data_IF_401282764416
#
_entry.id   IF_401282764416
#
_cell.length_a   1.000
_cell.length_b   1.000
_cell.length_c   1.000
_cell.angle_alpha   90.00
_cell.angle_beta   90.00
_cell.angle_gamma   90.00
#
_symmetry.space_group_name_H-M   'P 1'
#
loop_
_entity.id
_entity.type
_entity.pdbx_description
1 polymer ?
#
# COMPACT_ATOMS: atom_id res chain seq x y z
N UNK A 1 7.72 -8.88 6.73
CA UNK A 1 6.99 -7.74 6.08
C UNK A 1 6.89 -8.62 4.84
N UNK A 2 5.35 -8.35 4.51
CA UNK A 2 4.92 -9.04 3.24
C UNK A 2 5.21 -8.39 2.37
N UNK A 3 5.48 -8.88 1.21
CA UNK A 3 6.25 -8.08 -0.10
C UNK A 3 4.49 -6.97 -0.64
N UNK A 4 5.25 -6.36 -1.16
CA UNK A 4 3.78 -5.53 -2.02
C UNK A 4 3.00 -6.35 -2.74
N UNK A 5 3.79 -6.75 -3.67
CA UNK A 5 3.32 -8.22 -5.21
C UNK A 5 2.49 -9.39 -4.16
N UNK A 6 3.21 -9.69 -3.08
CA UNK A 6 2.81 -10.92 -2.12
C UNK A 6 1.06 -10.27 -1.58
N UNK A 7 0.82 -9.35 -0.98
CA UNK A 7 0.17 -8.68 -0.82
C UNK A 7 -0.84 -8.55 -1.59
N UNK A 8 -1.11 -8.19 -2.80
CA UNK A 8 -1.93 -7.96 -3.84
C UNK A 8 -2.44 -8.89 -4.29
N UNK A 9 -1.48 -10.13 -4.61
CA UNK A 9 -1.88 -11.25 -4.55
C UNK A 9 -3.02 -11.68 -3.43
N UNK A 10 -2.31 -11.89 -2.19
CA UNK A 10 -3.23 -12.36 -1.16
C UNK A 10 -4.77 -11.43 -0.98
N UNK A 11 -4.67 -10.29 -1.36
CA UNK A 11 -5.60 -9.36 -1.29
C UNK A 11 -6.79 -9.72 -2.49
N UNK A 12 -6.66 -9.43 -3.39
CA UNK A 12 -7.15 -9.89 -4.98
C UNK A 12 -7.44 -11.03 -5.98
N UNK A 13 -6.04 -12.27 -5.02
CA UNK A 13 -5.99 -13.37 -6.38
C UNK A 13 -4.72 -12.93 -7.15
N UNK A 14 -4.33 -13.75 -8.09
CA UNK A 14 -3.59 -13.74 -9.46
C UNK A 14 -4.59 -14.00 -10.46
N UNK A 15 -4.02 -13.20 -11.50
CA UNK A 15 -4.54 -13.98 -12.88
C UNK A 15 -3.76 -13.82 -13.61
N UNK A 16 -3.59 -15.39 -14.14
CA UNK A 16 -2.83 -15.74 -14.77
C UNK A 16 -2.82 -15.60 -16.54
N UNK A 17 -1.84 -15.95 -17.10
CA UNK A 17 -1.46 -15.46 -18.54
C UNK A 17 -1.45 -13.91 -18.66
N UNK A 18 -2.05 -13.09 -17.57
CA UNK A 18 -1.72 -11.57 -18.05
C UNK A 18 -0.66 -11.00 -16.82
N UNK A 19 -0.26 -9.90 -17.42
CA UNK A 19 0.85 -9.14 -16.54
C UNK A 19 0.61 -7.83 -16.64
N UNK A 20 0.78 -7.50 -15.55
CA UNK A 20 -0.44 -5.80 -15.03
C UNK A 20 0.21 -4.46 -15.59
N UNK A 21 1.14 -4.61 -16.48
CA UNK A 21 1.46 -3.68 -17.43
C UNK A 21 0.41 -3.83 -18.58
N UNK A 22 -0.69 -4.38 -18.39
CA UNK A 22 -1.54 -5.02 -19.90
C UNK A 22 -2.97 -4.53 -19.03
N UNK A 23 -3.12 -4.20 -18.07
CA UNK A 23 -4.49 -3.81 -16.93
C UNK A 23 -4.69 -2.12 -17.46
N UNK A 24 -5.80 -1.75 -17.22
CA UNK A 24 -6.12 -0.61 -17.48
C UNK A 24 -5.63 0.27 -16.15
N UNK A 25 -6.07 -0.02 -14.97
CA UNK A 25 -5.12 0.58 -13.54
C UNK A 25 -3.76 0.32 -13.64
N UNK A 26 -3.20 0.18 -14.59
CA UNK A 26 -1.53 0.55 -15.03
C UNK A 26 -1.09 1.85 -15.26
N UNK A 27 -0.54 2.60 -14.71
CA UNK A 27 0.26 3.92 -14.57
C UNK A 27 1.17 4.37 -15.30
N UNK A 28 2.05 4.95 -16.29
CA UNK A 28 2.89 5.21 -16.86
C UNK A 28 3.32 6.20 -17.39
N UNK A 29 4.10 6.85 -16.66
CA UNK A 29 4.00 8.19 -17.24
C UNK A 29 6.30 8.54 -16.64
N UNK A 30 6.08 10.02 -17.12
CA UNK A 30 7.44 10.68 -16.73
C UNK A 30 7.05 11.62 -15.66
N UNK A 31 8.02 11.86 -14.68
CA UNK A 31 7.81 12.76 -13.44
C UNK A 31 9.24 13.19 -12.72
N UNK A 32 9.42 14.30 -13.07
CA UNK A 32 10.93 15.04 -12.56
C UNK A 32 12.10 14.16 -13.93
N UNK A 33 11.82 13.92 -15.02
CA UNK A 33 12.85 13.53 -16.10
C UNK A 33 12.32 11.84 -15.00
N UNK A 34 12.42 10.93 -14.14
CA UNK A 34 12.43 9.75 -13.95
C UNK A 34 10.87 9.02 -14.71
N UNK A 35 11.02 7.58 -14.94
CA UNK A 35 10.11 7.02 -15.26
C UNK A 35 9.18 6.38 -14.28
N UNK A 36 7.45 6.78 -14.16
CA UNK A 36 6.99 6.71 -13.67
C UNK A 36 5.95 5.15 -13.75
N UNK A 37 6.05 4.60 -12.81
CA UNK A 37 5.13 3.15 -12.51
C UNK A 37 3.99 2.72 -12.01
N UNK A 38 3.57 2.60 -11.57
CA UNK A 38 2.04 3.00 -10.87
C UNK A 38 1.17 1.87 -11.06
N UNK A 39 0.17 1.11 -9.88
CA UNK A 39 -1.02 0.87 -10.13
C UNK A 39 -2.12 1.31 -9.66
N UNK A 40 -3.02 1.80 -9.87
CA UNK A 40 -4.14 2.72 -8.92
C UNK A 40 -4.64 1.67 -7.85
N UNK A 41 -5.25 0.57 -8.23
CA UNK A 41 -5.82 -0.45 -7.18
C UNK A 41 -4.68 -0.60 -6.25
N UNK A 42 -3.65 -0.84 -6.22
CA UNK A 42 -2.38 -0.63 -5.34
C UNK A 42 -2.57 0.20 -4.69
N UNK A 43 -1.84 1.92 -5.36
CA UNK A 43 -2.02 2.88 -4.54
C UNK A 43 -0.80 3.94 -5.38
N UNK A 44 -1.70 4.90 -5.49
CA UNK A 44 -1.04 6.52 -6.48
C UNK A 44 0.04 7.47 -5.15
N UNK A 45 0.63 7.25 -4.84
CA UNK A 45 1.52 8.00 -3.46
C UNK A 45 2.58 8.40 -4.38
N UNK A 46 3.36 10.10 -4.05
CA UNK A 46 4.62 9.90 -4.44
C UNK A 46 5.59 9.42 -3.83
N UNK A 47 5.28 8.53 -2.93
CA UNK A 47 6.35 7.58 -2.33
C UNK A 47 6.74 6.39 -3.59
N UNK A 48 8.33 5.71 -3.32
CA UNK A 48 8.81 4.86 -4.07
C UNK A 48 8.16 3.48 -3.57
N UNK A 49 7.54 3.39 -2.31
CA UNK A 49 6.03 2.54 -1.59
C UNK A 49 5.59 2.14 -2.33
N UNK A 50 4.71 2.83 -3.15
CA UNK A 50 3.78 2.81 -4.52
C UNK A 50 4.36 2.33 -5.85
N UNK A 51 5.53 2.38 -5.91
CA UNK A 51 6.48 2.36 -7.29
C UNK A 51 6.23 0.32 -7.77
N UNK A 52 5.70 0.23 -8.93
CA UNK A 52 5.56 -0.90 -9.45
C UNK A 52 6.04 -1.53 -10.46
N UNK A 53 5.95 -2.52 -10.53
CA UNK A 53 6.67 -3.63 -11.73
C UNK A 53 5.18 -3.93 -12.46
N UNK A 54 5.45 -3.73 -13.82
CA UNK A 54 4.51 -4.24 -14.72
C UNK A 54 4.57 -5.53 -15.20
N UNK A 55 5.78 -5.68 -14.95
CA UNK A 55 6.08 -7.71 -15.40
C UNK A 55 5.90 -8.15 -14.68
N UNK A 56 5.07 -8.09 -13.44
CA UNK A 56 4.58 -8.99 -12.21
C UNK A 56 3.20 -9.38 -13.24
N UNK A 57 3.20 -10.37 -12.98
CA UNK A 57 1.47 -11.26 -13.55
C UNK A 57 0.32 -10.23 -12.72
N UNK A 58 -0.80 -10.29 -13.23
CA UNK A 58 -1.91 -9.33 -13.18
C UNK A 58 -2.45 -9.75 -11.89
N UNK A 59 -3.20 -9.13 -11.38
CA UNK A 59 -3.76 -9.66 -9.87
C UNK A 59 -5.19 -10.01 -10.30
N UNK A 60 -5.98 -10.29 -10.12
CA UNK A 60 -7.33 -10.62 -9.83
C UNK A 60 -8.26 -9.07 -10.13
N UNK A 61 -8.39 -7.86 -9.68
CA UNK A 61 -8.69 -7.03 -11.02
C UNK A 61 -7.82 -6.27 -12.05
N UNK A 62 -8.08 -7.21 -12.84
CA UNK A 62 -6.88 -7.20 -14.39
C UNK A 62 -8.85 -6.55 -15.26
N UNK A 63 -8.08 -5.72 -15.23
CA UNK A 63 -9.01 -4.38 -16.72
C UNK A 63 -10.60 -4.61 -15.17
N UNK A 64 -10.12 -4.51 -14.46
CA UNK A 64 -11.86 -3.54 -13.90
C UNK A 64 -11.15 -2.39 -12.91
N UNK A 65 -11.73 -1.68 -13.75
CA UNK A 65 -11.37 0.04 -13.50
C UNK A 65 -11.31 0.62 -11.58
N UNK A 66 -10.20 0.96 -11.18
CA UNK A 66 -10.31 1.57 -10.19
C UNK A 66 -11.12 2.35 -9.71
N UNK A 67 -12.01 2.57 -8.98
CA UNK A 67 -13.18 3.63 -8.54
C UNK A 67 -12.75 4.69 -7.90
N UNK A 68 -13.26 5.76 -7.80
CA UNK A 68 -12.76 6.52 -6.57
C UNK A 68 -13.06 6.66 -5.15
N UNK A 69 -14.63 6.12 -4.85
CA UNK A 69 -14.37 5.76 -3.33
C UNK A 69 -13.86 4.15 -3.32
N UNK A 70 -12.80 3.47 -4.02
CA UNK A 70 -12.57 2.77 -3.50
C UNK A 70 -10.91 2.86 -2.47
N UNK A 71 -11.02 2.09 -2.04
CA UNK A 71 -9.23 2.50 -0.96
C UNK A 71 -8.40 1.58 -1.96
N UNK A 72 -7.01 2.11 -2.25
CA UNK A 72 -6.22 1.66 -2.21
C UNK A 72 -4.96 0.18 -1.15
N UNK A 73 -4.59 -0.45 -1.62
CA UNK A 73 -4.12 -1.40 -0.69
C UNK A 73 -3.47 -1.32 0.30
N UNK A 74 -2.45 -0.17 -0.53
CA UNK A 74 -1.37 0.79 0.24
C UNK A 74 -1.86 1.56 1.56
N UNK A 75 -3.44 1.55 1.63
CA UNK A 75 -3.66 1.87 2.39
C UNK A 75 -4.62 1.53 3.79
N UNK A 76 -5.11 0.30 3.09
CA UNK A 76 -5.67 -1.08 3.78
C UNK A 76 -4.19 -1.65 4.57
N UNK A 77 -3.22 -1.79 4.13
CA UNK A 77 -1.65 -2.36 4.61
C UNK A 77 -1.26 -1.84 6.11
N UNK A 78 -1.39 0.02 5.43
CA UNK A 78 -0.83 1.22 6.70
C UNK A 78 -2.13 1.22 7.99
N UNK A 79 -3.68 0.98 7.61
CA UNK A 79 -4.04 0.68 8.95
C UNK A 79 -3.77 -0.49 9.66
N UNK A 80 -3.91 -1.55 8.87
CA UNK A 80 -3.40 -3.01 9.79
C UNK A 80 -2.14 -2.44 10.72
N UNK A 81 -1.39 -1.91 10.37
CA UNK A 81 0.10 -1.59 11.16
C UNK A 81 -0.52 -0.39 12.48
N UNK A 82 -0.97 0.51 12.24
CA UNK A 82 -1.13 1.13 13.52
C UNK A 82 -2.08 1.01 14.14
N UNK A 83 -2.75 -0.24 13.63
CA UNK A 83 -3.94 -1.16 14.95
C UNK A 83 -2.98 -1.95 15.58
N UNK A 84 -1.72 -2.45 15.76
CA UNK A 84 -0.80 -3.28 16.69
C UNK A 84 0.46 -2.22 16.86
N UNK A 85 0.67 -1.03 16.63
CA UNK A 85 1.23 -0.65 17.39
C UNK A 85 0.53 0.53 18.78
N UNK A 86 -0.76 0.38 18.68
CA UNK A 86 -1.52 1.17 19.73
C UNK A 86 -1.59 0.42 20.76
N UNK A 87 -1.56 -1.09 20.87
CA UNK A 87 -1.22 -1.72 22.12
C UNK A 87 0.06 -1.30 22.96
N UNK A 88 -0.42 -0.44 23.93
CA UNK A 88 0.85 -0.35 25.18
C UNK A 88 1.35 -1.30 25.79
N UNK A 89 2.48 -1.80 25.38
CA UNK A 89 3.70 -2.45 25.84
C UNK A 89 3.73 -2.67 27.40
N UNK A 90 2.96 -3.82 27.85
CA UNK A 90 2.53 -3.86 29.35
C UNK A 90 3.96 -3.86 29.87
N UNK A 91 4.10 -2.78 30.83
CA UNK A 91 5.37 -2.05 31.66
C UNK A 91 5.91 -0.68 31.27
N UNK A 92 5.70 0.09 30.03
CA UNK A 92 5.66 1.41 30.12
C UNK A 92 5.21 2.58 30.95
N UNK A 93 6.18 2.00 32.42
CA UNK A 93 5.74 3.42 33.02
C UNK A 93 5.93 4.71 32.97
N UNK A 94 5.12 5.63 33.18
CA UNK A 94 4.94 7.05 32.65
C UNK A 94 5.07 8.14 33.82
N UNK A 95 6.45 8.05 33.61
CA UNK A 95 6.95 9.77 34.29
C UNK A 95 5.81 10.79 34.51
N UNK A 96 4.82 10.72 36.02
CA UNK A 96 3.99 11.92 36.03
C UNK A 96 5.35 13.47 36.62
N UNK A 97 5.46 14.27 35.54
CA UNK A 97 5.61 15.45 35.80
C UNK A 97 5.32 15.66 36.84
N UNK A 98 6.52 16.32 38.04
CA UNK A 98 6.22 16.43 39.63
C UNK A 98 5.77 18.09 39.70
N UNK A 99 4.77 18.58 40.05
CA UNK A 99 4.89 19.88 40.60
C UNK A 99 4.26 19.64 42.57
N UNK A 100 5.68 19.98 43.01
CA UNK A 100 6.16 20.56 44.52
C UNK A 100 5.15 21.89 43.98
N UNK A 101 4.11 22.37 44.93
CA UNK A 101 3.53 23.57 45.72
C UNK A 101 3.23 23.87 46.95
N UNK A 102 3.56 23.51 48.07
CA UNK A 102 3.26 24.30 49.59
C UNK A 102 2.57 23.63 50.53
#
# INVERSE_FOLDING_TARGET
MVRKIEAMYLYYGKQEGHACRECCNYVRGRYHGRVLRKCETYGLTYSEASDWAGKWTACGQFNQPFREWERPLIEVLKSGRRAREDTPIAGQITFADGKETE
#
